data_IF_092554039752
#
_entry.id   IF_092554039752
#
_cell.length_a   1.000
_cell.length_b   1.000
_cell.length_c   1.000
_cell.angle_alpha   90.00
_cell.angle_beta   90.00
_cell.angle_gamma   90.00
#
_symmetry.space_group_name_H-M   'P 1'
#
loop_
_entity.id
_entity.type
_entity.pdbx_description
1 polymer ?
#
# COMPACT_ATOMS: atom_id res chain seq x y z
N UNK A 1 7.50 25.77 -7.50
CA UNK A 1 6.25 24.69 -7.59
C UNK A 1 4.86 25.61 -7.39
N UNK A 2 4.76 25.43 -8.83
CA UNK A 2 3.23 26.21 -8.72
C UNK A 2 2.09 26.11 -8.20
N UNK A 3 0.91 26.59 -7.83
CA UNK A 3 -0.41 26.30 -7.10
C UNK A 3 -1.77 26.04 -8.73
N UNK A 4 -1.44 25.29 -8.96
CA UNK A 4 -2.98 25.29 -9.83
C UNK A 4 -4.54 24.64 -8.95
N UNK A 5 -5.42 25.18 -9.17
CA UNK A 5 -6.68 24.50 -8.90
C UNK A 5 -7.04 23.86 -9.54
N UNK A 6 -6.64 23.05 -11.07
CA UNK A 6 -7.00 21.79 -11.57
C UNK A 6 -5.74 21.62 -12.07
N UNK A 7 -5.44 20.44 -11.97
CA UNK A 7 -4.41 19.40 -12.23
C UNK A 7 -4.10 19.56 -13.43
N UNK A 8 -2.29 19.52 -14.16
CA UNK A 8 -2.56 19.59 -15.62
C UNK A 8 -3.02 18.04 -16.15
N UNK A 9 -3.51 17.94 -17.37
CA UNK A 9 -3.62 16.96 -18.33
C UNK A 9 -2.19 16.43 -18.95
N UNK A 10 -1.63 15.17 -18.79
CA UNK A 10 -0.59 15.15 -19.62
C UNK A 10 -0.60 14.12 -20.17
N UNK A 11 -0.21 13.50 -21.76
CA UNK A 11 -0.23 12.28 -22.54
C UNK A 11 0.87 12.45 -23.09
N UNK A 12 1.93 11.15 -22.74
CA UNK A 12 2.88 11.06 -22.97
C UNK A 12 4.25 11.91 -22.47
N UNK A 13 3.88 12.17 -21.38
CA UNK A 13 5.07 13.52 -20.20
C UNK A 13 5.71 12.57 -19.91
N UNK A 14 6.99 13.23 -20.34
CA UNK A 14 8.70 12.88 -19.55
C UNK A 14 8.39 13.22 -18.01
N UNK A 15 8.23 14.30 -17.61
CA UNK A 15 8.74 15.05 -15.93
C UNK A 15 7.65 15.80 -15.58
N UNK A 16 6.58 15.50 -14.92
CA UNK A 16 5.24 16.61 -15.06
C UNK A 16 5.55 16.94 -12.84
N UNK A 17 6.48 18.00 -12.91
CA UNK A 17 6.44 18.33 -11.07
C UNK A 17 5.65 19.87 -10.95
N UNK A 18 4.36 19.15 -9.93
CA UNK A 18 3.28 19.99 -9.72
C UNK A 18 3.75 20.14 -7.76
N UNK A 19 3.82 21.49 -7.70
CA UNK A 19 3.57 21.79 -5.97
C UNK A 19 2.48 21.84 -4.88
N UNK A 20 1.53 22.19 -5.88
CA UNK A 20 0.22 21.93 -5.43
C UNK A 20 -0.87 22.04 -6.12
N UNK A 21 -1.90 21.00 -5.80
CA UNK A 21 -3.55 21.51 -6.41
C UNK A 21 -4.47 21.04 -5.52
N UNK A 22 -5.52 21.55 -5.99
CA UNK A 22 -6.52 20.65 -5.22
C UNK A 22 -7.65 19.44 -6.03
N UNK A 23 -7.37 19.30 -7.47
CA UNK A 23 -7.48 18.25 -8.53
C UNK A 23 -6.42 17.69 -8.80
N UNK A 24 -6.13 16.76 -8.53
CA UNK A 24 -4.72 15.40 -8.94
C UNK A 24 -4.70 15.81 -10.34
N UNK A 25 -3.45 15.68 -10.88
CA UNK A 25 -3.20 15.74 -12.16
C UNK A 25 -4.29 14.13 -12.91
N UNK A 26 -4.42 14.53 -14.09
CA UNK A 26 -4.56 13.06 -15.09
C UNK A 26 -3.39 12.77 -16.15
N UNK A 27 -2.68 11.58 -15.81
CA UNK A 27 -2.20 11.32 -16.89
C UNK A 27 -1.84 10.31 -17.66
N UNK A 28 -1.68 10.11 -18.72
CA UNK A 28 -1.80 8.90 -19.26
C UNK A 28 -0.02 8.90 -20.01
N UNK A 29 0.31 7.53 -20.49
CA UNK A 29 1.91 7.30 -20.54
C UNK A 29 3.26 8.54 -19.95
N UNK A 30 2.82 8.80 -18.61
CA UNK A 30 3.70 9.22 -18.18
C UNK A 30 5.51 8.32 -17.89
N UNK A 31 6.19 9.44 -17.72
CA UNK A 31 7.57 8.57 -16.96
C UNK A 31 7.16 9.25 -15.56
N UNK A 32 8.00 10.39 -14.94
CA UNK A 32 7.72 10.63 -13.46
C UNK A 32 7.28 11.43 -13.42
N UNK A 33 6.16 12.18 -12.31
CA UNK A 33 5.19 12.37 -11.63
C UNK A 33 5.35 13.03 -10.53
N UNK A 34 5.68 13.92 -10.03
CA UNK A 34 5.80 14.37 -8.55
C UNK A 34 4.38 15.53 -8.25
N UNK A 35 3.57 15.36 -7.11
CA UNK A 35 3.35 16.27 -6.75
C UNK A 35 3.28 16.24 -4.80
N UNK A 36 3.47 17.49 -4.75
CA UNK A 36 3.64 17.55 -3.62
C UNK A 36 2.49 17.41 -2.71
N UNK A 37 1.63 17.85 -2.75
CA UNK A 37 -0.16 18.32 -1.93
C UNK A 37 -1.22 18.15 -3.25
N UNK A 38 -1.90 17.40 -2.99
CA UNK A 38 -3.47 17.21 -3.47
C UNK A 38 -4.65 17.13 -2.41
N UNK A 39 -5.61 17.73 -2.95
CA UNK A 39 -7.09 17.66 -2.14
C UNK A 39 -7.82 16.04 -2.64
N UNK A 40 -7.82 15.82 -3.97
CA UNK A 40 -8.15 14.51 -4.70
C UNK A 40 -7.05 14.11 -5.53
N UNK A 41 -7.14 12.96 -5.16
CA UNK A 41 -5.42 12.30 -5.64
C UNK A 41 -5.54 12.02 -7.22
N UNK A 42 -4.50 12.19 -8.06
CA UNK A 42 -4.49 11.59 -9.20
C UNK A 42 -5.31 10.65 -9.77
N UNK A 43 -5.29 10.72 -11.29
CA UNK A 43 -5.74 9.63 -12.11
C UNK A 43 -4.71 9.14 -13.26
N UNK A 44 -4.19 8.21 -13.01
CA UNK A 44 -2.89 8.08 -14.11
C UNK A 44 -2.89 6.49 -14.30
N UNK A 45 -2.56 6.58 -15.23
CA UNK A 45 -1.88 4.81 -16.28
C UNK A 45 -0.94 4.96 -17.08
N UNK A 46 0.05 4.14 -16.86
CA UNK A 46 0.90 3.39 -17.48
C UNK A 46 1.70 4.72 -17.05
N UNK A 47 2.05 4.80 -16.18
CA UNK A 47 3.31 5.94 -15.69
C UNK A 47 4.55 5.03 -14.90
N UNK A 48 5.75 5.63 -15.23
CA UNK A 48 6.80 4.76 -14.49
C UNK A 48 6.67 4.82 -12.95
N UNK A 49 7.23 6.17 -12.77
CA UNK A 49 6.97 6.68 -11.72
C UNK A 49 6.43 7.89 -10.74
N UNK A 50 5.39 7.78 -9.79
CA UNK A 50 4.25 8.49 -9.08
C UNK A 50 5.36 8.87 -7.57
N UNK A 51 5.44 10.06 -7.84
CA UNK A 51 5.40 10.60 -5.90
C UNK A 51 4.82 11.24 -5.90
N UNK A 52 3.92 11.56 -4.74
CA UNK A 52 2.78 12.38 -4.18
C UNK A 52 3.29 12.09 -2.34
N UNK A 53 3.44 13.83 -2.72
CA UNK A 53 4.03 14.01 -0.63
C UNK A 53 2.37 14.07 0.05
N UNK A 54 1.33 14.22 -0.13
CA UNK A 54 0.41 14.09 0.50
C UNK A 54 -1.23 14.53 -0.50
N UNK A 55 -1.88 13.50 -0.27
CA UNK A 55 -3.44 13.39 -0.52
C UNK A 55 -4.42 13.73 0.66
N UNK A 56 -5.67 13.74 0.29
CA UNK A 56 -6.94 13.87 0.75
C UNK A 56 -7.58 12.74 0.49
N UNK A 57 -8.02 12.62 -0.74
CA UNK A 57 -8.77 11.94 -1.12
C UNK A 57 -7.61 10.88 -2.10
N UNK A 58 -7.57 9.24 -2.13
CA UNK A 58 -7.11 8.17 -2.82
C UNK A 58 -6.75 8.73 -4.48
N UNK A 59 -5.12 8.68 -4.66
CA UNK A 59 -4.89 8.37 -6.22
C UNK A 59 -5.30 7.42 -6.35
N UNK A 60 -5.78 7.11 -8.21
CA UNK A 60 -6.04 5.92 -8.52
C UNK A 60 -5.03 5.65 -9.88
N UNK A 61 -4.26 4.69 -9.58
CA UNK A 61 -2.96 4.16 -10.15
C UNK A 61 -3.18 2.92 -10.92
N UNK A 62 -2.63 2.99 -12.05
CA UNK A 62 -3.11 1.34 -13.33
C UNK A 62 -1.48 1.45 -13.54
N UNK A 63 -0.87 0.49 -13.81
CA UNK A 63 0.05 0.17 -14.56
C UNK A 63 1.73 0.99 -13.87
N UNK A 64 1.59 1.17 -12.92
CA UNK A 64 3.06 1.52 -12.60
C UNK A 64 4.36 0.77 -12.31
N UNK A 65 5.14 1.31 -12.47
CA UNK A 65 6.82 0.68 -11.45
C UNK A 65 6.85 0.77 -10.25
N UNK A 66 7.10 2.38 -9.90
CA UNK A 66 7.03 2.00 -8.74
C UNK A 66 5.58 3.25 -8.27
N UNK A 67 4.85 3.57 -7.09
CA UNK A 67 4.27 4.45 -6.49
C UNK A 67 4.59 4.93 -4.81
N UNK A 68 5.18 6.17 -4.93
CA UNK A 68 5.37 6.93 -3.59
C UNK A 68 4.59 7.63 -2.56
N UNK A 69 4.24 7.46 -1.73
CA UNK A 69 2.65 7.89 -1.28
C UNK A 69 3.21 8.38 0.54
N UNK A 70 3.59 10.01 0.52
CA UNK A 70 4.05 10.16 1.82
C UNK A 70 2.67 9.65 2.97
N UNK A 71 1.68 10.85 2.85
CA UNK A 71 0.74 10.75 3.53
C UNK A 71 -0.59 10.91 2.85
N UNK A 72 -1.95 9.72 3.15
CA UNK A 72 -3.18 10.40 2.71
C UNK A 72 -4.44 9.95 3.47
N UNK A 73 -5.34 10.65 3.79
CA UNK A 73 -6.44 10.18 4.62
C UNK A 73 -7.27 9.17 4.38
N UNK A 74 -7.55 8.42 2.75
CA UNK A 74 -7.71 7.56 2.10
C UNK A 74 -6.67 7.03 1.28
N UNK A 75 -6.20 5.54 1.69
CA UNK A 75 -5.17 4.69 0.88
C UNK A 75 -5.44 4.52 -0.88
N UNK A 76 -4.13 4.84 -1.26
CA UNK A 76 -4.45 4.43 -3.07
C UNK A 76 -5.53 3.37 -3.39
N UNK A 77 -5.60 3.19 -4.98
CA UNK A 77 -6.12 2.38 -5.42
C UNK A 77 -5.40 2.08 -6.75
N UNK A 78 -4.36 1.06 -6.39
CA UNK A 78 -3.16 0.40 -7.48
C UNK A 78 -3.61 -0.74 -8.15
N UNK A 79 -2.80 -0.82 -9.29
CA UNK A 79 -3.46 -2.12 -10.10
C UNK A 79 -2.67 -2.21 -11.14
N UNK A 80 -1.66 -3.47 -10.80
CA UNK A 80 -0.36 -4.07 -11.49
C UNK A 80 0.89 -2.84 -11.84
N UNK A 81 0.90 -2.73 -9.87
CA UNK A 81 1.55 -1.35 -9.88
C UNK A 81 3.14 -2.46 -9.22
N UNK A 82 4.34 -2.18 -9.55
CA UNK A 82 5.48 -2.96 -9.04
C UNK A 82 5.54 -2.76 -7.85
N UNK A 83 5.90 -1.92 -7.06
CA UNK A 83 6.87 -1.29 -6.09
C UNK A 83 5.43 0.06 -5.26
N UNK A 84 5.44 -0.57 -4.02
CA UNK A 84 4.24 1.24 -3.77
C UNK A 84 4.86 1.23 -2.25
N UNK A 85 5.05 2.46 -1.72
CA UNK A 85 5.71 2.36 -0.65
C UNK A 85 5.10 3.49 -0.14
N UNK A 86 4.41 3.53 0.81
CA UNK A 86 3.13 4.13 1.79
C UNK A 86 3.31 4.61 2.86
N UNK A 87 3.64 6.07 3.03
CA UNK A 87 3.71 6.76 5.12
C UNK A 87 3.33 6.06 5.50
N UNK A 88 1.88 6.99 5.83
CA UNK A 88 0.45 6.94 6.61
C UNK A 88 -0.60 7.14 6.10
N UNK A 89 -1.23 6.39 6.14
CA UNK A 89 -2.97 6.78 5.91
C UNK A 89 -3.71 6.15 7.19
N UNK A 90 -5.41 6.69 6.89
CA UNK A 90 -6.43 6.24 8.11
C UNK A 90 -6.90 5.37 8.22
N UNK A 91 -7.69 5.68 6.17
CA UNK A 91 -8.72 4.47 5.71
C UNK A 91 -8.48 3.81 4.71
N UNK A 92 -8.62 2.89 4.50
CA UNK A 92 -7.67 1.99 3.62
C UNK A 92 -7.59 2.23 1.96
N UNK A 93 -6.23 1.01 1.66
CA UNK A 93 -5.65 0.94 0.46
C UNK A 93 -6.67 -0.04 0.01
N UNK A 94 -6.59 -0.06 -1.11
CA UNK A 94 -6.40 -1.51 -2.07
C UNK A 94 -5.77 -1.45 -3.28
N UNK A 95 -4.77 -2.45 -3.15
CA UNK A 95 -4.05 -2.92 -4.18
C UNK A 95 -4.46 -4.27 -4.59
N UNK A 96 -3.87 -4.53 -5.95
CA UNK A 96 -3.85 -5.61 -6.76
C UNK A 96 -3.17 -5.91 -7.88
N UNK A 97 -2.51 -7.23 -7.82
CA UNK A 97 -1.49 -7.74 -8.10
C UNK A 97 0.11 -6.71 -8.12
N UNK A 98 0.50 -6.09 -7.16
CA UNK A 98 1.65 -5.75 -6.60
C UNK A 98 2.50 -6.55 -7.25
N UNK A 99 3.82 -6.11 -6.81
CA UNK A 99 4.90 -7.13 -6.27
C UNK A 99 5.45 -6.98 -4.77
N UNK A 100 5.67 -5.42 -4.48
CA UNK A 100 6.16 -5.34 -3.11
C UNK A 100 5.36 -4.31 -3.07
N UNK A 101 5.03 -4.07 -1.67
CA UNK A 101 4.12 -3.17 -0.80
C UNK A 101 4.54 -3.11 0.40
N UNK A 102 5.36 -1.59 0.60
CA UNK A 102 5.44 -1.10 2.00
C UNK A 102 4.35 -0.15 2.18
N UNK A 103 4.32 -0.08 3.88
CA UNK A 103 3.28 0.32 4.61
C UNK A 103 3.77 1.09 6.08
N UNK A 104 3.97 2.24 6.25
CA UNK A 104 3.97 2.77 7.65
C UNK A 104 3.32 2.28 8.53
N UNK A 105 2.00 3.10 8.27
CA UNK A 105 0.93 3.10 9.24
C UNK A 105 -0.25 2.91 8.58
N UNK A 106 -1.23 2.13 8.94
CA UNK A 106 -2.72 2.16 8.66
C UNK A 106 -3.54 1.80 10.18
N UNK A 107 -4.74 2.66 9.95
CA UNK A 107 -5.70 2.30 10.90
C UNK A 107 -6.97 1.43 11.00
N UNK A 108 -7.23 0.90 9.33
CA UNK A 108 -8.01 0.16 8.66
C UNK A 108 -7.32 -0.84 8.35
N UNK A 109 -7.43 -2.31 8.64
CA UNK A 109 -6.68 -3.26 7.84
C UNK A 109 -8.05 -3.59 6.68
N UNK A 110 -7.24 -4.38 5.51
CA UNK A 110 -7.35 -4.29 4.01
C UNK A 110 -7.40 -5.49 3.01
N UNK A 111 -8.27 -5.88 1.88
CA UNK A 111 -7.84 -7.13 0.82
C UNK A 111 -6.84 -6.71 0.39
N UNK A 112 -5.46 -7.17 0.04
CA UNK A 112 -4.28 -7.56 -1.09
C UNK A 112 -4.90 -8.54 -1.45
N UNK A 113 -4.75 -8.77 -2.90
CA UNK A 113 -4.90 -9.97 -3.82
C UNK A 113 -3.85 -9.94 -4.88
N UNK A 114 -3.16 -10.85 -4.41
CA UNK A 114 -1.82 -11.58 -5.01
C UNK A 114 -0.74 -10.84 -5.49
N UNK A 115 -0.62 -9.76 -4.07
CA UNK A 115 0.71 -9.37 -4.28
C UNK A 115 1.98 -9.74 -3.25
N UNK A 116 3.07 -10.08 -4.32
CA UNK A 116 4.50 -10.85 -3.83
C UNK A 116 4.78 -10.56 -2.17
N UNK A 117 4.99 -9.26 -2.28
CA UNK A 117 5.67 -9.14 -0.75
C UNK A 117 5.33 -8.22 0.00
N UNK A 118 4.81 -8.64 1.06
CA UNK A 118 4.22 -6.91 1.87
C UNK A 118 4.31 -6.92 3.17
N UNK A 119 5.31 -5.69 3.59
CA UNK A 119 5.39 -5.14 4.78
C UNK A 119 4.99 -4.11 5.23
N UNK A 120 4.37 -4.08 6.83
CA UNK A 120 3.46 -3.45 6.98
C UNK A 120 4.11 -2.63 8.57
N UNK A 121 4.26 -1.47 8.65
CA UNK A 121 4.89 -1.27 10.11
C UNK A 121 3.78 -1.16 11.29
N UNK A 122 2.63 -0.97 10.85
CA UNK A 122 1.35 -1.04 12.36
C UNK A 122 0.14 -1.05 11.47
N UNK A 123 -0.90 -1.78 11.45
CA UNK A 123 -2.20 -1.61 11.43
C UNK A 123 -2.95 -2.06 12.56
N UNK A 124 -4.25 -1.30 12.79
CA UNK A 124 -4.74 -1.48 13.97
C UNK A 124 -6.15 -2.69 14.19
N UNK A 125 -6.93 -2.90 12.29
CA UNK A 125 -8.13 -3.49 12.54
C UNK A 125 -7.52 -4.43 10.80
N UNK A 126 -8.33 -5.96 11.08
CA UNK A 126 -8.23 -6.96 10.04
C UNK A 126 -7.67 -6.53 8.96
N UNK A 127 -6.14 -6.92 8.40
CA UNK A 127 -5.66 -7.01 6.87
C UNK A 127 -6.06 -8.71 6.75
N UNK A 128 -6.96 -8.70 5.36
CA UNK A 128 -6.45 -9.82 4.41
C UNK A 128 -5.98 -9.81 3.24
N UNK A 129 -4.80 -10.74 3.61
CA UNK A 129 -3.56 -10.81 2.16
C UNK A 129 -4.14 -12.24 1.55
N UNK A 130 -4.68 -12.25 0.21
CA UNK A 130 -4.97 -13.22 -0.42
C UNK A 130 -3.86 -13.89 -1.85
N UNK A 131 -3.10 -14.88 -1.16
CA UNK A 131 -1.95 -15.38 -2.24
C UNK A 131 -0.43 -14.42 -2.68
N UNK A 132 -0.17 -14.06 -1.13
CA UNK A 132 1.38 -13.54 -1.31
C UNK A 132 2.11 -14.20 -0.98
N UNK A 133 3.66 -14.11 -1.15
CA UNK A 133 4.70 -14.89 -0.99
C UNK A 133 5.12 -14.75 0.63
N UNK A 134 5.53 -13.40 0.77
CA UNK A 134 6.15 -12.91 1.91
C UNK A 134 5.61 -12.03 2.49
N UNK A 135 5.32 -12.04 3.99
CA UNK A 135 4.15 -11.02 4.82
C UNK A 135 4.85 -10.64 5.88
N UNK A 136 5.21 -9.66 6.30
CA UNK A 136 5.72 -8.66 7.34
C UNK A 136 4.56 -7.63 8.10
N UNK A 137 4.19 -8.05 9.53
CA UNK A 137 2.21 -7.52 9.74
C UNK A 137 2.63 -7.65 11.20
N UNK A 138 2.19 -6.39 11.67
CA UNK A 138 1.21 -6.87 13.04
C UNK A 138 0.05 -7.48 12.44
N UNK A 139 -0.42 -7.93 11.93
CA UNK A 139 -2.08 -8.27 12.48
C UNK A 139 -2.61 -9.55 11.32
N UNK A 140 -3.63 -10.08 11.46
CA UNK A 140 -4.59 -11.24 10.15
C UNK A 140 -3.96 -11.20 8.71
N UNK A 141 -3.36 -12.50 8.52
CA UNK A 141 -3.41 -13.00 6.79
C UNK A 141 -4.05 -14.36 6.32
N UNK A 142 -4.77 -14.22 5.76
CA UNK A 142 -5.48 -15.42 5.01
C UNK A 142 -4.82 -16.55 4.27
N UNK A 143 -3.87 -16.14 3.88
CA UNK A 143 -2.89 -16.80 2.59
C UNK A 143 -1.55 -16.27 1.97
N UNK A 144 -0.71 -16.23 2.78
CA UNK A 144 0.77 -16.40 2.14
C UNK A 144 1.86 -17.33 2.39
N UNK A 145 2.65 -17.43 2.04
CA UNK A 145 3.83 -18.89 2.27
C UNK A 145 4.67 -18.03 3.27
N UNK A 146 5.31 -16.85 3.96
CA UNK A 146 6.66 -17.18 4.52
C UNK A 146 5.94 -15.53 5.72
N UNK A 147 5.69 -15.72 6.53
CA UNK A 147 4.20 -14.70 7.42
C UNK A 147 5.87 -14.25 8.67
N UNK A 148 6.10 -13.56 8.69
CA UNK A 148 6.81 -12.20 9.71
C UNK A 148 5.66 -11.47 10.46
N UNK A 149 5.67 -11.80 11.78
CA UNK A 149 5.01 -11.03 12.77
C UNK A 149 5.70 -10.30 14.18
N UNK A 150 6.11 -8.64 14.37
CA UNK A 150 6.45 -8.54 15.20
C UNK A 150 5.40 -7.95 16.70
N UNK A 151 4.67 -7.37 16.48
CA UNK A 151 3.63 -7.55 17.63
C UNK A 151 1.77 -7.20 16.69
N UNK A 152 1.13 -7.89 17.31
CA UNK A 152 -0.70 -8.15 16.99
C UNK A 152 -0.66 -7.55 18.56
N UNK A 153 -2.38 -6.73 18.52
CA UNK A 153 -3.36 -6.50 19.21
C UNK A 153 -4.33 -7.54 19.10
N UNK A 154 -5.10 -8.38 17.71
CA UNK A 154 -5.96 -8.63 17.93
C UNK A 154 -5.78 -9.93 17.17
N UNK A 155 -6.51 -11.16 17.45
CA UNK A 155 -6.21 -12.20 17.61
C UNK A 155 -5.85 -12.71 16.39
N UNK A 156 -5.00 -13.53 15.36
CA UNK A 156 -4.80 -14.07 13.81
C UNK A 156 -5.49 -15.15 13.53
N UNK A 157 -6.06 -15.42 12.66
CA UNK A 157 -6.66 -16.35 11.90
C UNK A 157 -5.43 -15.92 10.29
N UNK A 158 -4.91 -17.45 10.40
CA UNK A 158 -4.32 -17.65 8.80
C UNK A 158 -4.58 -18.97 8.31
N UNK A 159 -4.97 -19.39 7.44
CA UNK A 159 -5.67 -20.69 6.69
C UNK A 159 -4.20 -21.33 5.94
N UNK A 160 -3.37 -21.02 5.30
CA UNK A 160 -2.34 -21.47 4.51
C UNK A 160 -0.96 -21.39 3.99
N UNK A 161 -0.45 -20.97 5.33
CA UNK A 161 1.03 -19.94 5.61
C UNK A 161 2.38 -22.16 5.41
N UNK A 162 3.39 -21.21 4.50
CA UNK A 162 4.54 -22.23 4.64
C UNK A 162 5.29 -22.11 6.00
N UNK A 163 5.85 -20.88 5.72
CA UNK A 163 6.42 -20.67 7.85
C UNK A 163 5.98 -19.27 7.93
N UNK A 164 5.61 -19.48 9.40
CA UNK A 164 5.92 -18.67 10.40
C UNK A 164 7.04 -17.94 11.44
N UNK A 165 6.98 -17.17 11.16
CA UNK A 165 7.66 -16.43 12.92
C UNK A 165 6.88 -15.19 13.35
N UNK A 166 6.47 -15.56 14.65
CA UNK A 166 5.59 -14.55 15.27
C UNK A 166 6.50 -13.92 16.87
N UNK A 167 6.48 -12.79 16.95
CA UNK A 167 6.83 -11.95 18.26
C UNK A 167 5.39 -12.27 19.27
N UNK A 168 5.51 -11.22 19.64
CA UNK A 168 4.36 -11.26 20.99
C UNK A 168 2.52 -10.68 20.11
N UNK A 169 1.97 -11.34 21.03
CA UNK A 169 0.82 -11.23 20.74
C UNK A 169 -0.24 -11.39 22.05
N UNK A 170 -1.31 -10.41 22.24
CA UNK A 170 -1.77 -10.63 22.95
C UNK A 170 -3.34 -10.52 23.35
N UNK A 171 -4.28 -11.26 22.56
CA UNK A 171 -4.95 -12.41 22.33
C UNK A 171 -5.04 -13.49 21.54
N UNK A 172 -5.38 -14.42 22.37
CA UNK A 172 -5.12 -15.58 21.94
C UNK A 172 -5.29 -15.95 20.74
N UNK A 173 -4.86 -17.23 19.38
CA UNK A 173 -4.50 -17.25 18.67
C UNK A 173 -5.00 -19.05 18.04
N UNK A 174 -5.55 -18.67 16.88
CA UNK A 174 -6.18 -19.86 16.18
C UNK A 174 -5.55 -20.25 15.06
N UNK A 175 -4.21 -21.65 14.73
CA UNK A 175 -3.91 -22.05 14.46
C UNK A 175 -3.82 -23.39 13.78
N UNK A 176 -3.27 -23.91 12.22
CA UNK A 176 -3.88 -25.55 12.06
C UNK A 176 -2.00 -26.00 11.50
N UNK A 177 -0.87 -25.50 11.84
CA UNK A 177 0.08 -26.39 11.64
C UNK A 177 1.08 -25.60 11.99
N UNK A 178 2.60 -25.93 12.16
CA UNK A 178 3.50 -25.98 12.87
C UNK A 178 4.39 -24.38 13.31
N UNK A 179 4.46 -23.95 14.31
CA UNK A 179 5.18 -23.25 14.91
C UNK A 179 6.61 -23.10 15.35
N UNK A 180 7.55 -22.48 15.07
CA UNK A 180 8.90 -22.16 15.46
C UNK A 180 8.73 -20.42 16.17
N UNK A 181 9.45 -20.92 17.65
CA UNK A 181 9.35 -19.64 18.40
C UNK A 181 11.04 -19.24 18.10
N UNK A 182 11.72 -18.10 17.85
CA UNK A 182 12.39 -17.56 18.52
C UNK A 182 12.81 -16.98 19.82
N UNK A 183 13.66 -17.25 20.55
CA UNK A 183 13.47 -16.89 22.14
C UNK A 183 14.03 -15.61 21.91
#
# INVERSE_FOLDING_TARGET
MGQSLLGPECTNGSEVCMGQSLIGLTCTNGLDLFMGLSLLGSMCTNVSDEFMGQSLLHPKCTYFNDDFMGQSLLGPKCTDDSEEFMGQFLLGSRFINGSDVFMGWSFLGLPYTNDIDLFMGLSLLDLTCTNGSDLYIGLTCTNGSDMFMDQSLLGLTCTNGSDMFMGQSLLGLTYHSVFFFSS
#
